data_IF_148813928528
#
_entry.id   IF_148813928528
#
_cell.length_a   1.000
_cell.length_b   1.000
_cell.length_c   1.000
_cell.angle_alpha   90.00
_cell.angle_beta   90.00
_cell.angle_gamma   90.00
#
_symmetry.space_group_name_H-M   'P 1'
#
loop_
_entity.id
_entity.type
_entity.pdbx_description
1 polymer ?
#
# COMPACT_ATOMS: atom_id res chain seq x y z
N UNK A 1 23.69 30.51 3.97
CA UNK A 1 24.94 30.90 3.55
C UNK A 1 24.48 29.56 2.23
N UNK A 2 24.41 30.52 0.78
CA UNK A 2 25.02 29.72 -0.09
C UNK A 2 26.62 30.41 -0.45
N UNK A 3 27.06 28.67 -0.35
CA UNK A 3 28.34 28.65 -0.94
C UNK A 3 29.15 28.95 -2.44
N UNK A 4 28.42 29.40 -2.78
CA UNK A 4 28.61 29.39 -4.78
C UNK A 4 29.01 28.48 -5.43
N UNK A 5 29.04 27.22 -4.85
CA UNK A 5 30.26 26.31 -5.24
C UNK A 5 28.85 25.33 -5.53
N UNK A 6 29.04 24.88 -7.06
CA UNK A 6 28.30 24.00 -7.65
C UNK A 6 27.85 22.73 -7.16
N UNK A 7 26.50 22.50 -6.56
CA UNK A 7 26.75 21.18 -5.69
C UNK A 7 26.46 19.86 -7.29
N UNK A 8 27.12 18.65 -6.70
CA UNK A 8 26.80 17.61 -7.17
C UNK A 8 25.15 17.44 -8.32
N UNK A 9 24.66 18.01 -8.06
CA UNK A 9 23.27 17.62 -8.89
C UNK A 9 23.23 18.94 -10.03
N UNK A 10 23.54 19.74 -9.94
CA UNK A 10 23.99 21.15 -10.80
C UNK A 10 24.80 20.61 -11.85
N UNK A 11 25.99 19.78 -11.27
CA UNK A 11 27.12 18.88 -12.10
C UNK A 11 25.90 18.10 -13.51
N UNK A 12 25.51 17.33 -12.35
CA UNK A 12 24.76 16.37 -13.21
C UNK A 12 23.48 16.98 -14.94
N UNK A 13 23.12 18.03 -13.84
CA UNK A 13 22.00 18.57 -14.80
C UNK A 13 22.49 19.18 -16.03
N UNK A 14 23.60 19.91 -15.76
CA UNK A 14 25.00 20.13 -16.93
C UNK A 14 25.67 19.58 -17.77
N UNK A 15 25.98 18.29 -17.24
CA UNK A 15 26.40 17.16 -17.94
C UNK A 15 25.08 16.52 -19.01
N UNK A 16 23.64 16.30 -18.39
CA UNK A 16 22.67 15.94 -19.55
C UNK A 16 22.50 17.02 -20.42
N UNK A 17 22.59 18.16 -20.00
CA UNK A 17 22.67 19.16 -20.83
C UNK A 17 23.27 19.15 -22.06
N UNK A 18 24.55 19.19 -21.89
CA UNK A 18 25.67 18.69 -22.49
C UNK A 18 25.48 17.53 -23.74
N UNK A 19 25.06 16.61 -23.14
CA UNK A 19 24.86 15.54 -23.69
C UNK A 19 24.01 15.31 -24.51
N UNK A 20 22.75 15.95 -24.24
CA UNK A 20 21.04 16.19 -25.03
C UNK A 20 21.74 17.72 -26.52
N UNK A 21 22.12 18.16 -25.85
CA UNK A 21 23.01 19.05 -27.49
C UNK A 21 23.87 18.38 -27.94
N UNK A 22 24.71 17.20 -27.86
CA UNK A 22 26.13 16.88 -28.70
C UNK A 22 24.80 15.44 -29.43
N UNK A 23 23.96 15.28 -28.79
CA UNK A 23 23.21 14.07 -29.57
C UNK A 23 22.20 14.76 -30.86
N UNK A 24 21.65 15.88 -30.27
CA UNK A 24 20.68 16.95 -31.65
C UNK A 24 21.62 17.20 -32.95
N UNK A 25 23.27 18.07 -32.42
CA UNK A 25 23.86 18.20 -33.40
C UNK A 25 24.15 16.88 -34.08
N UNK A 26 24.50 15.77 -33.45
CA UNK A 26 25.00 14.38 -34.38
C UNK A 26 23.74 14.22 -34.90
N UNK A 27 22.78 14.15 -34.66
CA UNK A 27 21.31 13.39 -35.63
C UNK A 27 21.46 14.96 -36.78
N UNK A 28 21.07 15.89 -36.45
CA UNK A 28 21.42 17.03 -37.41
C UNK A 28 22.13 16.49 -38.81
N UNK A 29 23.26 16.40 -38.12
CA UNK A 29 24.31 15.89 -39.18
C UNK A 29 24.14 14.72 -39.83
N UNK A 30 23.15 13.90 -39.67
CA UNK A 30 23.03 12.27 -39.82
C UNK A 30 22.04 12.51 -41.26
N UNK A 31 20.89 13.58 -40.63
CA UNK A 31 19.52 13.89 -41.21
C UNK A 31 19.82 14.56 -42.19
N UNK A 32 21.11 15.76 -42.55
CA UNK A 32 21.51 16.61 -43.45
C UNK A 32 22.29 16.22 -44.00
N UNK A 33 23.01 15.59 -44.28
CA UNK A 33 24.26 15.59 -44.82
C UNK A 33 25.16 16.43 -45.97
N UNK A 34 24.37 17.05 -47.02
CA UNK A 34 23.89 17.77 -47.99
C UNK A 34 24.24 19.23 -47.64
N UNK A 35 23.21 19.44 -46.08
CA UNK A 35 23.34 20.80 -45.95
C UNK A 35 24.35 21.56 -45.51
N UNK A 36 24.61 23.07 -46.20
CA UNK A 36 25.59 24.16 -45.38
C UNK A 36 25.67 23.60 -43.65
N UNK A 37 26.55 24.09 -43.09
CA UNK A 37 26.63 24.08 -41.89
C UNK A 37 26.10 24.97 -40.97
N UNK A 38 26.22 26.54 -41.66
CA UNK A 38 24.74 27.30 -40.92
C UNK A 38 23.16 26.79 -41.02
N UNK A 39 22.64 26.15 -41.90
CA UNK A 39 21.45 24.79 -41.97
C UNK A 39 21.36 24.31 -41.20
N UNK A 40 22.43 23.21 -41.16
CA UNK A 40 22.39 22.64 -39.79
C UNK A 40 22.43 23.15 -38.62
N UNK A 41 22.98 24.30 -38.37
CA UNK A 41 23.26 25.16 -37.13
C UNK A 41 21.84 25.44 -36.60
N UNK A 42 20.84 26.18 -37.35
CA UNK A 42 19.93 26.49 -37.31
C UNK A 42 19.04 25.45 -36.89
N UNK A 43 19.23 24.45 -37.48
CA UNK A 43 17.67 23.36 -37.42
C UNK A 43 18.25 22.51 -36.31
N UNK A 44 19.72 22.46 -35.42
CA UNK A 44 20.33 21.83 -34.60
C UNK A 44 19.79 22.99 -33.53
N UNK A 45 19.70 24.06 -33.23
CA UNK A 45 19.07 24.96 -32.70
C UNK A 45 17.35 25.41 -32.29
N UNK A 46 16.97 24.65 -33.19
CA UNK A 46 15.54 24.82 -33.29
C UNK A 46 15.24 23.44 -32.70
N UNK A 47 15.78 22.32 -33.20
CA UNK A 47 15.39 20.90 -32.04
C UNK A 47 15.28 21.05 -30.86
N UNK A 48 17.01 21.99 -29.97
CA UNK A 48 17.45 22.16 -28.72
C UNK A 48 16.29 23.09 -28.27
N UNK A 49 15.49 24.02 -28.60
CA UNK A 49 14.73 24.78 -28.37
C UNK A 49 13.36 24.03 -28.30
N UNK A 50 13.06 22.56 -29.33
CA UNK A 50 11.77 22.06 -29.27
C UNK A 50 12.10 21.25 -27.72
N UNK A 51 13.41 20.21 -27.79
CA UNK A 51 13.39 19.61 -26.99
C UNK A 51 13.28 20.07 -25.10
N UNK A 52 14.43 21.70 -25.08
CA UNK A 52 13.65 22.16 -23.74
C UNK A 52 12.16 22.39 -23.88
N UNK A 53 11.25 22.90 -24.09
CA UNK A 53 10.13 23.20 -24.00
C UNK A 53 9.31 21.52 -23.76
N UNK A 54 9.63 20.46 -24.58
CA UNK A 54 8.79 19.75 -24.05
C UNK A 54 9.62 19.13 -22.93
N UNK A 55 10.63 18.59 -22.49
CA UNK A 55 11.16 18.48 -21.50
C UNK A 55 10.31 19.26 -19.71
N UNK A 56 10.73 21.24 -20.41
CA UNK A 56 9.85 22.06 -19.40
C UNK A 56 8.10 21.35 -18.99
N UNK A 57 7.17 21.07 -20.20
CA UNK A 57 6.10 20.28 -20.07
C UNK A 57 5.83 19.30 -19.31
N UNK A 58 6.57 18.41 -19.59
CA UNK A 58 6.37 17.46 -18.81
C UNK A 58 7.31 17.35 -17.23
N UNK A 59 8.11 18.51 -17.10
CA UNK A 59 8.55 18.83 -15.86
C UNK A 59 6.92 19.16 -14.96
N UNK A 60 5.92 19.72 -15.54
CA UNK A 60 4.98 21.00 -15.12
C UNK A 60 3.51 19.77 -14.91
N UNK A 61 3.56 18.91 -15.96
CA UNK A 61 3.17 17.53 -15.51
C UNK A 61 3.39 16.67 -14.21
N UNK A 62 4.30 16.72 -14.57
CA UNK A 62 4.91 15.68 -13.10
C UNK A 62 4.81 16.31 -11.59
N UNK A 63 5.47 17.92 -11.60
CA UNK A 63 4.45 18.59 -10.60
C UNK A 63 3.32 18.99 -10.17
N UNK A 64 2.17 18.97 -11.65
CA UNK A 64 0.69 18.87 -10.88
C UNK A 64 0.39 17.98 -10.19
N UNK A 65 0.57 16.25 -10.88
CA UNK A 65 0.88 15.01 -10.39
C UNK A 65 1.25 14.77 -8.95
N UNK A 66 2.02 15.63 -8.64
CA UNK A 66 2.90 15.26 -7.85
C UNK A 66 2.06 16.29 -6.37
N UNK A 67 2.13 17.83 -6.81
CA UNK A 67 0.21 18.05 -6.28
C UNK A 67 -0.93 17.55 -6.04
N UNK A 68 -1.67 17.06 -7.37
CA UNK A 68 -2.57 16.60 -6.74
C UNK A 68 -2.19 14.89 -5.93
N UNK A 69 -1.11 14.28 -6.20
CA UNK A 69 -0.73 13.37 -5.04
C UNK A 69 -1.12 13.61 -3.34
N UNK A 70 -0.25 15.02 -3.53
CA UNK A 70 0.03 15.73 -1.77
C UNK A 70 -1.26 16.00 -1.44
N UNK A 71 -2.11 16.65 -2.46
CA UNK A 71 -3.43 16.90 -1.61
C UNK A 71 -4.15 16.36 -1.30
N UNK A 72 -4.26 15.11 -2.65
CA UNK A 72 -5.15 13.99 -1.94
C UNK A 72 -4.80 12.91 -1.16
N UNK A 73 -3.36 12.90 -0.11
CA UNK A 73 -2.99 12.81 0.79
C UNK A 73 -3.08 13.44 2.20
N UNK A 74 -3.41 14.58 1.52
CA UNK A 74 -3.66 15.70 2.70
C UNK A 74 -5.22 15.99 2.97
N UNK A 75 -5.73 15.47 1.35
CA UNK A 75 -7.71 15.43 1.75
C UNK A 75 -8.22 14.45 3.12
N UNK A 76 -7.53 13.76 3.30
CA UNK A 76 -8.37 12.73 4.53
C UNK A 76 -8.35 13.66 5.98
N UNK A 77 -7.67 14.45 6.50
CA UNK A 77 -7.55 15.31 7.36
C UNK A 77 -7.93 16.58 7.91
N UNK A 78 -8.26 16.82 6.71
CA UNK A 78 -8.55 18.37 6.86
C UNK A 78 -10.27 18.98 6.41
N UNK A 79 -10.81 18.16 7.63
CA UNK A 79 -11.58 18.71 8.64
C UNK A 79 -12.94 17.52 9.10
N UNK A 80 -13.61 17.63 10.57
CA UNK A 80 -12.83 18.13 11.54
C UNK A 80 -12.47 17.93 13.18
N UNK A 81 -11.67 18.07 13.72
CA UNK A 81 -10.58 17.97 15.08
C UNK A 81 -12.25 18.63 15.35
N UNK A 82 -12.69 20.34 15.02
CA UNK A 82 -13.12 20.70 15.75
C UNK A 82 -14.61 19.95 16.19
N UNK A 83 -15.33 19.44 15.09
CA UNK A 83 -16.55 18.24 14.94
C UNK A 83 -16.31 17.15 16.21
N UNK A 84 -15.56 16.94 16.26
CA UNK A 84 -14.55 15.43 17.50
C UNK A 84 -14.72 15.81 18.53
N UNK A 85 -13.78 17.30 19.11
CA UNK A 85 -13.96 17.71 20.04
C UNK A 85 -15.93 18.46 20.56
N UNK A 86 -16.27 19.27 19.96
CA UNK A 86 -17.93 19.54 20.23
C UNK A 86 -18.79 17.85 20.61
N UNK A 87 -18.64 16.47 19.63
CA UNK A 87 -19.41 15.57 20.36
C UNK A 87 -18.47 15.02 21.27
N UNK A 88 -17.09 15.48 21.57
CA UNK A 88 -16.57 14.51 22.93
C UNK A 88 -17.05 15.06 24.18
N UNK A 89 -17.64 16.88 23.69
CA UNK A 89 -18.09 17.58 24.99
C UNK A 89 -19.51 17.20 25.33
N UNK A 90 -20.17 16.58 23.90
CA UNK A 90 -21.78 16.51 24.73
C UNK A 90 -21.97 15.28 24.51
N UNK A 91 -21.51 14.64 24.48
CA UNK A 91 -21.65 12.71 25.26
C UNK A 91 -20.58 12.56 26.48
N UNK A 92 -20.35 12.72 27.58
CA UNK A 92 -20.08 12.52 28.67
C UNK A 92 -20.22 11.81 29.16
N UNK A 93 -19.91 10.35 28.88
CA UNK A 93 -20.56 8.94 29.38
C UNK A 93 -21.02 7.59 28.54
N UNK A 94 -20.54 8.40 27.31
CA UNK A 94 -21.19 7.10 25.98
C UNK A 94 -19.64 6.09 26.40
N UNK A 95 -19.89 4.88 26.48
CA UNK A 95 -19.05 3.42 26.39
C UNK A 95 -18.28 3.38 25.40
N UNK A 96 -17.25 2.68 25.56
CA UNK A 96 -17.06 1.80 23.75
C UNK A 96 -18.19 0.50 23.80
N UNK A 97 -18.57 0.61 22.66
CA UNK A 97 -19.16 -0.26 22.01
C UNK A 97 -18.95 -2.11 22.35
N UNK A 98 -17.78 -2.00 21.97
CA UNK A 98 -16.95 -3.32 22.55
C UNK A 98 -16.67 -3.71 23.74
N UNK A 99 -15.70 -2.75 24.48
CA UNK A 99 -15.08 -3.06 26.02
C UNK A 99 -15.55 -2.44 26.95
N UNK A 100 -16.52 -1.79 26.69
CA UNK A 100 -17.77 -0.78 27.34
C UNK A 100 -16.77 -0.17 28.83
N UNK A 101 -15.28 0.31 28.10
CA UNK A 101 -14.53 1.48 28.87
C UNK A 101 -15.56 2.85 29.00
N UNK A 102 -15.50 3.75 29.51
CA UNK A 102 -16.54 4.85 29.77
C UNK A 102 -15.47 5.72 28.96
N UNK A 103 -16.19 6.78 28.60
CA UNK A 103 -16.17 8.38 27.97
C UNK A 103 -15.34 7.90 26.73
N UNK A 104 -15.70 6.68 25.87
CA UNK A 104 -15.42 6.56 24.27
C UNK A 104 -16.68 7.30 23.49
N UNK A 105 -16.12 8.15 22.82
CA UNK A 105 -17.11 8.75 21.29
C UNK A 105 -17.58 7.71 20.20
N UNK A 106 -18.02 6.45 21.12
CA UNK A 106 -18.70 4.93 20.34
C UNK A 106 -17.66 3.78 20.19
N UNK A 107 -16.31 3.75 19.90
CA UNK A 107 -15.35 3.05 20.76
C UNK A 107 -13.95 3.55 20.86
N UNK A 108 -13.31 2.92 21.56
CA UNK A 108 -11.90 3.54 22.85
C UNK A 108 -11.17 3.37 21.43
N UNK A 109 -9.70 3.74 21.60
CA UNK A 109 -8.51 3.84 20.24
C UNK A 109 -7.89 2.43 20.49
N UNK A 110 -7.86 1.75 21.46
CA UNK A 110 -7.42 0.27 21.55
C UNK A 110 -8.32 -0.87 20.28
N UNK A 111 -9.58 -0.37 20.74
CA UNK A 111 -10.67 -0.97 19.93
C UNK A 111 -10.51 -0.73 18.47
N UNK A 112 -10.63 0.33 17.97
CA UNK A 112 -10.62 1.07 17.02
C UNK A 112 -9.46 0.44 16.25
N UNK A 113 -7.85 0.46 16.71
CA UNK A 113 -6.61 0.06 16.29
C UNK A 113 -6.74 -1.26 16.32
N UNK A 114 -7.53 -2.32 16.82
CA UNK A 114 -7.76 -3.38 16.86
C UNK A 114 -8.96 -3.70 15.80
N UNK A 115 -9.87 -3.21 15.66
CA UNK A 115 -10.78 -2.80 13.86
C UNK A 115 -9.89 -2.55 13.16
N UNK A 116 -8.44 -1.80 12.69
CA UNK A 116 -7.96 -1.76 11.72
C UNK A 116 -7.12 -2.77 11.77
N UNK A 117 -6.90 -3.68 12.25
CA UNK A 117 -5.84 -4.62 12.17
C UNK A 117 -6.82 -5.52 11.50
N UNK A 118 -7.87 -5.86 11.99
CA UNK A 118 -8.60 -6.75 11.38
C UNK A 118 -9.30 -6.81 10.08
N UNK A 119 -9.30 -5.15 9.44
CA UNK A 119 -9.49 -4.91 8.21
C UNK A 119 -8.67 -5.13 7.42
N UNK A 120 -7.52 -4.84 8.36
CA UNK A 120 -6.46 -5.32 7.09
C UNK A 120 -5.42 -6.03 6.90
N UNK A 121 -5.90 -7.17 7.84
CA UNK A 121 -5.90 -8.45 7.91
C UNK A 121 -7.03 -9.17 6.44
N UNK A 122 -8.02 -9.10 6.63
CA UNK A 122 -9.18 -9.16 5.49
C UNK A 122 -8.85 -8.73 3.86
N UNK A 123 -7.75 -7.54 3.97
CA UNK A 123 -7.15 -7.12 2.77
C UNK A 123 -6.04 -7.58 2.33
N UNK A 124 -5.34 -7.88 3.18
CA UNK A 124 -4.16 -8.57 2.56
C UNK A 124 -4.87 -10.43 1.96
N UNK A 125 -5.31 -11.31 2.84
CA UNK A 125 -5.92 -12.13 2.36
C UNK A 125 -6.94 -11.77 0.91
N UNK A 126 -7.65 -11.07 0.85
CA UNK A 126 -8.24 -10.40 -0.64
C UNK A 126 -6.95 -10.19 -1.87
N UNK A 127 -6.21 -9.73 -1.05
CA UNK A 127 -4.66 -9.42 -2.10
C UNK A 127 -4.19 -10.74 -2.55
N UNK A 128 -4.46 -11.59 -1.44
CA UNK A 128 -3.31 -13.06 -1.44
C UNK A 128 -4.09 -13.94 -2.53
N UNK A 129 -5.35 -14.00 -2.55
CA UNK A 129 -6.46 -14.50 -3.70
C UNK A 129 -6.46 -14.00 -5.20
N UNK A 130 -6.27 -12.73 -4.94
CA UNK A 130 -5.95 -12.45 -6.67
C UNK A 130 -4.44 -13.04 -7.08
N UNK A 131 -3.55 -13.03 -6.09
CA UNK A 131 -2.06 -13.45 -6.29
C UNK A 131 -1.88 -15.28 -6.65
N UNK A 132 -2.93 -16.28 -5.85
CA UNK A 132 -2.55 -17.24 -5.99
C UNK A 132 -3.75 -17.93 -5.84
N UNK A 133 -5.13 -17.38 -5.95
CA UNK A 133 -6.01 -18.57 -6.23
C UNK A 133 -6.85 -18.27 -7.53
N UNK A 134 -7.69 -19.34 -7.86
CA UNK A 134 -7.74 -19.42 -9.36
C UNK A 134 -9.09 -18.34 -9.19
N UNK A 135 -9.15 -17.38 -9.76
CA UNK A 135 -9.80 -16.42 -9.90
C UNK A 135 -11.56 -16.59 -10.80
N UNK A 136 -11.41 -17.62 -11.01
CA UNK A 136 -12.66 -18.14 -12.36
C UNK A 136 -13.38 -18.83 -11.02
N UNK A 137 -12.86 -19.42 -9.71
CA UNK A 137 -14.27 -20.85 -8.92
C UNK A 137 -14.38 -19.54 -7.62
N UNK A 138 -15.81 -19.24 -7.54
CA UNK A 138 -15.75 -18.18 -6.35
C UNK A 138 -15.78 -19.31 -5.60
N UNK A 139 -16.17 -20.55 -5.23
CA UNK A 139 -16.03 -21.18 -3.92
C UNK A 139 -14.57 -21.73 -3.25
N UNK A 140 -13.80 -22.11 -4.03
CA UNK A 140 -12.06 -21.66 -4.12
C UNK A 140 -11.70 -20.85 -3.58
N UNK A 141 -12.00 -19.70 -4.11
CA UNK A 141 -11.49 -18.31 -3.67
C UNK A 141 -11.82 -17.77 -2.12
N UNK A 142 -13.08 -18.19 -1.93
CA UNK A 142 -14.05 -17.97 -0.78
C UNK A 142 -13.06 -18.54 0.49
N UNK A 143 -13.04 -20.19 0.07
CA UNK A 143 -12.05 -20.99 0.95
C UNK A 143 -10.88 -20.47 1.36
N UNK A 144 -10.07 -20.39 0.09
CA UNK A 144 -8.89 -19.68 0.23
C UNK A 144 -8.80 -18.06 1.52
N UNK A 145 -9.62 -17.48 0.89
CA UNK A 145 -9.59 -16.10 2.00
C UNK A 145 -9.62 -16.38 3.47
N UNK A 146 -10.58 -17.61 3.79
CA UNK A 146 -11.03 -18.03 5.11
C UNK A 146 -9.98 -18.42 5.66
N UNK A 147 -9.41 -19.24 4.71
CA UNK A 147 -7.83 -20.14 5.81
C UNK A 147 -7.13 -19.74 5.54
N UNK A 148 -6.31 -18.67 4.70
CA UNK A 148 -5.43 -17.42 4.56
C UNK A 148 -6.02 -16.77 6.08
N UNK A 149 -6.89 -15.87 5.97
CA UNK A 149 -7.29 -14.99 6.94
C UNK A 149 -6.98 -15.50 8.21
N UNK A 150 -7.26 -17.24 8.36
CA UNK A 150 -6.95 -17.62 9.73
C UNK A 150 -5.57 -17.74 9.90
N UNK A 151 -5.08 -18.03 9.00
CA UNK A 151 -3.41 -18.45 9.22
C UNK A 151 -2.62 -17.46 9.46
N UNK A 152 -2.80 -16.32 8.67
CA UNK A 152 -2.42 -14.89 9.07
C UNK A 152 -2.96 -13.90 10.11
N UNK A 153 -3.79 -14.32 10.85
CA UNK A 153 -4.08 -14.29 12.20
C UNK A 153 -3.43 -15.57 13.60
N UNK A 154 -3.48 -16.46 13.44
CA UNK A 154 -2.40 -17.16 14.13
C UNK A 154 -0.69 -16.63 13.79
N UNK A 155 -0.65 -16.13 12.89
CA UNK A 155 0.93 -15.41 12.52
C UNK A 155 1.06 -14.20 13.46
N UNK A 156 0.06 -13.24 13.41
CA UNK A 156 -0.13 -11.91 14.15
C UNK A 156 -0.31 -12.59 15.81
N UNK A 157 -1.06 -13.38 15.89
CA UNK A 157 -1.33 -13.70 17.32
C UNK A 157 0.21 -14.50 17.70
N UNK A 158 1.14 -14.83 16.95
CA UNK A 158 1.97 -15.44 17.23
C UNK A 158 3.38 -14.29 17.75
N UNK A 159 3.15 -13.83 16.80
CA UNK A 159 4.53 -12.48 17.12
C UNK A 159 3.83 -11.71 18.43
N UNK A 160 2.63 -11.50 18.31
CA UNK A 160 2.52 -11.05 19.28
C UNK A 160 2.26 -11.07 21.01
N UNK A 161 1.94 -12.48 20.94
CA UNK A 161 2.48 -13.91 22.38
C UNK A 161 3.81 -13.60 22.67
N UNK A 162 4.81 -13.39 21.90
CA UNK A 162 6.08 -13.63 21.73
C UNK A 162 6.61 -11.80 22.26
N UNK A 163 6.26 -10.93 21.75
CA UNK A 163 6.19 -9.60 21.77
C UNK A 163 6.08 -8.79 23.44
N UNK A 164 4.94 -9.67 23.94
CA UNK A 164 4.14 -9.50 24.80
C UNK A 164 4.79 -10.27 25.77
N UNK A 165 6.14 -10.84 26.00
CA UNK A 165 6.33 -11.82 26.83
C UNK A 165 7.98 -11.44 27.06
N UNK A 166 8.40 -10.58 25.98
CA UNK A 166 9.15 -9.48 26.26
C UNK A 166 9.04 -8.12 26.92
N UNK A 167 7.86 -8.00 27.16
CA UNK A 167 7.30 -6.89 28.18
C UNK A 167 6.95 -5.46 27.25
N UNK A 168 6.92 -5.73 25.67
CA UNK A 168 5.48 -5.36 24.59
C UNK A 168 4.44 -4.41 25.59
N UNK A 169 3.94 -2.77 25.14
CA UNK A 169 2.90 -2.65 25.73
C UNK A 169 1.88 -2.82 24.28
N UNK A 170 0.49 -2.70 25.02
CA UNK A 170 -0.59 -3.31 23.83
C UNK A 170 -0.07 -2.08 22.72
N UNK A 171 0.23 -1.18 22.64
CA UNK A 171 0.42 0.00 21.67
C UNK A 171 1.22 -0.36 20.65
N UNK A 172 2.63 -1.28 21.23
CA UNK A 172 3.55 -1.45 20.48
C UNK A 172 2.63 -2.87 19.68
N UNK A 173 2.19 -3.57 20.70
CA UNK A 173 1.05 -5.13 20.17
C UNK A 173 0.73 -4.59 18.71
N UNK A 174 -0.11 -3.49 18.35
CA UNK A 174 -0.86 -2.90 17.52
C UNK A 174 -0.03 -2.71 16.80
N UNK A 175 1.02 -1.93 16.51
CA UNK A 175 1.94 -1.74 15.78
C UNK A 175 2.47 -2.64 15.23
N UNK A 176 2.93 -3.72 15.68
CA UNK A 176 3.63 -4.75 15.10
C UNK A 176 3.06 -5.73 14.51
N UNK A 177 1.65 -5.52 14.79
CA UNK A 177 0.66 -6.55 14.02
C UNK A 177 0.46 -5.81 12.78
N UNK A 178 0.05 -4.29 12.79
CA UNK A 178 0.37 -3.09 11.24
C UNK A 178 0.81 -3.40 10.33
N UNK A 179 2.29 -3.47 10.95
CA UNK A 179 3.06 -3.02 10.45
C UNK A 179 3.44 -4.55 9.71
N UNK A 180 3.56 -5.77 10.16
CA UNK A 180 3.47 -7.05 9.34
C UNK A 180 2.69 -7.51 8.02
N UNK A 181 1.27 -6.77 8.57
CA UNK A 181 0.02 -6.97 7.47
C UNK A 181 0.52 -5.79 6.44
N UNK A 182 1.50 -4.54 6.88
CA UNK A 182 1.45 -3.67 5.78
C UNK A 182 2.52 -4.37 4.74
N UNK A 183 3.22 -4.86 5.66
CA UNK A 183 4.65 -5.67 4.61
C UNK A 183 4.22 -6.68 3.73
N UNK A 184 3.14 -7.85 4.44
CA UNK A 184 2.89 -8.51 3.58
C UNK A 184 1.65 -8.26 2.75
N UNK A 185 1.63 -7.07 2.81
CA UNK A 185 0.20 -6.77 1.85
C UNK A 185 1.24 -6.38 0.62
N UNK A 186 2.04 -5.71 1.05
CA UNK A 186 2.92 -5.13 -0.29
C UNK A 186 3.46 -5.89 -0.97
N UNK A 187 3.81 -7.20 -0.25
CA UNK A 187 4.38 -8.69 -0.71
C UNK A 187 3.67 -9.14 -1.96
N UNK A 188 2.16 -9.61 -0.92
CA UNK A 188 1.02 -9.91 -2.07
C UNK A 188 0.27 -8.71 -3.63
N UNK A 189 0.45 -7.85 -2.90
CA UNK A 189 -0.07 -6.64 -4.00
C UNK A 189 1.10 -6.92 -4.82
N UNK A 190 2.89 -6.78 -4.99
CA UNK A 190 3.62 -6.97 -5.97
C UNK A 190 3.58 -8.88 -6.33
N UNK A 191 3.17 -8.94 -6.28
CA UNK A 191 3.13 -11.07 -6.48
C UNK A 191 1.93 -10.74 -7.35
N UNK A 192 0.69 -10.23 -7.33
CA UNK A 192 -0.56 -10.28 -8.09
C UNK A 192 -0.32 -9.43 -9.17
N UNK A 193 0.34 -8.22 -8.96
CA UNK A 193 0.89 -7.30 -10.19
C UNK A 193 1.81 -7.93 -10.97
N UNK A 194 2.41 -9.05 -10.88
CA UNK A 194 3.46 -9.96 -11.41
C UNK A 194 2.64 -10.86 -12.55
N UNK A 195 1.57 -11.48 -11.66
CA UNK A 195 0.62 -12.59 -12.59
C UNK A 195 -0.42 -11.45 -13.50
N UNK A 196 -0.60 -10.82 -13.15
CA UNK A 196 -1.45 -9.85 -13.98
C UNK A 196 -0.53 -9.32 -15.31
N UNK A 197 0.01 -8.86 -15.35
CA UNK A 197 0.98 -8.62 -15.96
C UNK A 197 1.84 -9.56 -17.28
N UNK A 198 1.70 -10.74 -16.16
CA UNK A 198 2.54 -11.89 -17.23
C UNK A 198 1.16 -12.29 -18.15
N UNK A 199 -0.11 -12.50 -17.51
CA UNK A 199 -1.27 -12.57 -17.80
C UNK A 199 -1.69 -12.05 -18.91
N UNK A 200 -1.52 -10.88 -19.06
CA UNK A 200 -1.62 -9.69 -20.08
C UNK A 200 -0.88 -9.44 -21.10
N UNK A 201 0.50 -10.42 -21.15
CA UNK A 201 1.32 -10.43 -22.35
C UNK A 201 0.58 -11.69 -23.23
N UNK A 202 0.31 -12.87 -22.65
CA UNK A 202 -0.31 -13.82 -23.25
C UNK A 202 -1.66 -13.48 -24.13
N UNK A 203 -2.12 -12.71 -23.70
CA UNK A 203 -3.44 -11.98 -24.23
C UNK A 203 -3.00 -11.99 -25.60
N UNK A 204 -3.52 -12.35 -26.73
CA UNK A 204 -3.13 -11.75 -27.79
C UNK A 204 -3.68 -10.12 -28.25
N UNK A 205 -2.90 -8.69 -27.56
CA UNK A 205 -3.82 -7.69 -27.48
C UNK A 205 -3.78 -7.59 -29.07
N UNK A 206 -5.32 -7.07 -29.87
CA UNK A 206 -5.42 -6.86 -30.76
C UNK A 206 -4.50 -5.58 -32.02
N UNK A 207 -3.89 -5.02 -31.34
CA UNK A 207 -2.63 -4.44 -31.71
C UNK A 207 -1.21 -5.29 -31.98
N UNK A 208 -1.16 -6.24 -31.74
CA UNK A 208 -0.12 -7.18 -32.17
C UNK A 208 -0.41 -7.54 -33.30
N UNK A 209 -1.54 -7.83 -34.11
CA UNK A 209 -1.82 -8.38 -35.17
C UNK A 209 -1.44 -7.76 -36.78
N UNK A 210 -1.14 -6.32 -36.12
CA UNK A 210 -0.40 -5.82 -37.57
C UNK A 210 1.00 -5.91 -37.50
N UNK A 211 1.12 -6.77 -38.47
CA UNK A 211 3.09 -7.32 -38.48
C UNK A 211 3.58 -6.13 -39.31
N UNK A 212 4.79 -5.71 -38.25
CA UNK A 212 5.43 -4.82 -39.08
C UNK A 212 7.21 -5.95 -38.80
N UNK A 213 6.86 -6.57 -40.17
CA UNK A 213 8.12 -7.05 -40.43
C UNK A 213 9.36 -6.44 -40.20
N UNK A 214 10.21 -7.07 -38.67
CA UNK A 214 11.21 -6.79 -38.16
C UNK A 214 12.37 -7.02 -38.32
N UNK A 215 13.25 -6.32 -39.05
CA UNK A 215 14.75 -7.54 -39.14
C UNK A 215 15.36 -8.08 -38.37
N UNK A 216 15.89 -8.86 -39.09
CA UNK A 216 16.69 -10.08 -37.58
C UNK A 216 18.11 -9.36 -37.25
N UNK A 217 18.14 -7.91 -36.30
CA UNK A 217 19.47 -7.63 -35.94
C UNK A 217 19.64 -6.95 -34.38
N UNK A 218 18.11 -7.20 -34.02
CA UNK A 218 17.58 -6.57 -32.41
C UNK A 218 17.43 -7.87 -31.56
N UNK A 219 18.23 -8.95 -31.09
CA UNK A 219 18.03 -9.76 -30.29
C UNK A 219 18.71 -9.21 -28.61
N UNK A 220 18.30 -7.93 -28.61
CA UNK A 220 18.01 -7.44 -27.17
C UNK A 220 16.99 -6.89 -26.76
N UNK A 221 15.73 -7.22 -27.40
CA UNK A 221 14.41 -7.54 -26.41
C UNK A 221 14.73 -7.52 -24.49
N UNK A 222 15.27 -6.69 -23.98
CA UNK A 222 14.63 -7.15 -22.26
C UNK A 222 13.66 -5.87 -22.43
N UNK A 223 12.47 -6.66 -21.97
CA UNK A 223 11.28 -6.08 -21.41
C UNK A 223 11.31 -4.78 -20.86
N UNK A 224 10.59 -3.99 -21.81
CA UNK A 224 10.39 -2.42 -21.72
C UNK A 224 8.54 -2.96 -21.31
N UNK A 225 8.33 -3.34 -20.08
CA UNK A 225 6.56 -3.33 -19.98
C UNK A 225 6.53 -1.67 -20.21
N UNK A 226 5.99 -1.98 -20.80
CA UNK A 226 5.03 -0.34 -21.27
C UNK A 226 4.76 0.73 -19.99
N UNK A 227 4.70 1.99 -19.56
CA UNK A 227 3.26 2.41 -17.99
C UNK A 227 2.55 1.71 -18.55
N UNK A 228 1.75 1.95 -19.77
CA UNK A 228 0.43 1.51 -19.75
C UNK A 228 0.03 0.39 -19.46
N UNK A 229 1.04 -1.04 -19.71
CA UNK A 229 0.66 -2.42 -19.19
C UNK A 229 0.38 -2.48 -17.43
N UNK A 230 1.65 -1.46 -17.06
CA UNK A 230 1.83 -1.28 -15.08
C UNK A 230 0.26 -1.16 -14.81
N UNK A 231 -0.05 -0.08 -15.85
CA UNK A 231 -1.77 0.84 -15.12
C UNK A 231 -2.80 -0.24 -15.72
N UNK A 232 -2.50 -0.76 -16.34
CA UNK A 232 -3.70 -1.61 -16.82
C UNK A 232 -3.70 -2.93 -15.86
N UNK A 233 -2.78 -3.47 -15.27
CA UNK A 233 -2.40 -4.50 -14.70
C UNK A 233 -3.29 -3.67 -12.96
N UNK A 234 -2.57 -2.66 -12.68
CA UNK A 234 -2.99 -1.82 -11.63
C UNK A 234 -4.71 -1.72 -11.38
N UNK A 235 -5.28 -1.31 -12.84
CA UNK A 235 -7.17 -1.15 -12.76
C UNK A 235 -7.51 -2.23 -12.38
N UNK A 236 -7.06 -3.50 -13.04
CA UNK A 236 -7.45 -4.85 -13.39
C UNK A 236 -7.03 -5.36 -11.68
N UNK A 237 -6.22 -5.30 -11.17
CA UNK A 237 -5.60 -5.28 -9.60
C UNK A 237 -7.25 -4.67 -8.60
N UNK A 238 -7.75 -3.82 -8.77
CA UNK A 238 -8.05 -3.02 -8.37
C UNK A 238 -9.46 -3.12 -8.30
N UNK A 239 -9.79 -3.45 -9.38
CA UNK A 239 -11.16 -3.64 -10.03
C UNK A 239 -11.59 -4.89 -9.36
N UNK A 240 -10.58 -6.21 -9.58
CA UNK A 240 -10.72 -8.10 -8.92
C UNK A 240 -10.83 -7.37 -7.55
N UNK A 241 -9.94 -7.03 -6.54
CA UNK A 241 -10.25 -6.80 -5.18
C UNK A 241 -11.61 -6.06 -4.82
N UNK A 242 -12.13 -5.50 -5.88
CA UNK A 242 -13.16 -4.51 -5.47
C UNK A 242 -14.37 -6.03 -5.55
N UNK A 243 -14.12 -6.66 -6.85
CA UNK A 243 -15.48 -7.23 -6.84
C UNK A 243 -15.20 -8.77 -5.44
N UNK A 244 -13.62 -9.17 -5.55
CA UNK A 244 -13.81 -10.02 -4.24
C UNK A 244 -14.17 -9.40 -2.99
N UNK A 245 -14.17 -8.15 -2.43
CA UNK A 245 -14.46 -7.64 -1.52
C UNK A 245 -16.18 -7.54 -1.40
N UNK A 246 -16.77 -7.38 -2.13
CA UNK A 246 -18.29 -7.33 -2.56
C UNK A 246 -18.88 -8.56 -2.73
N UNK A 247 -18.38 -9.67 -2.79
CA UNK A 247 -18.87 -10.81 -3.16
C UNK A 247 -18.73 -11.71 -1.88
N UNK A 248 -17.74 -11.40 -0.97
CA UNK A 248 -17.17 -11.93 0.40
C UNK A 248 -17.96 -11.16 1.80
N UNK A 249 -17.88 -9.75 1.50
CA UNK A 249 -19.09 -9.25 2.35
C UNK A 249 -20.79 -9.79 2.26
N UNK A 250 -20.92 -10.07 0.67
CA UNK A 250 -22.64 -10.40 0.73
C UNK A 250 -22.64 -11.98 1.16
N UNK A 251 -20.94 -12.96 1.26
CA UNK A 251 -21.29 -14.44 1.60
C UNK A 251 -21.11 -14.08 3.03
N UNK A 252 -20.04 -13.33 3.97
CA UNK A 252 -20.51 -12.89 5.53
C UNK A 252 -21.40 -12.91 6.18
N UNK A 253 -22.50 -12.35 5.44
CA UNK A 253 -23.61 -11.62 6.25
C UNK A 253 -24.38 -12.61 6.78
N UNK A 254 -24.14 -14.49 6.89
CA UNK A 254 -24.71 -15.13 7.42
C UNK A 254 -24.20 -15.71 8.39
N UNK A 255 -23.12 -15.59 8.74
CA UNK A 255 -22.22 -15.88 9.99
C UNK A 255 -20.99 -14.64 10.43
N UNK A 256 -21.00 -13.69 11.28
CA UNK A 256 -20.14 -13.62 12.23
C UNK A 256 -20.33 -12.04 12.85
N UNK A 257 -20.93 -12.52 13.93
CA UNK A 257 -20.82 -11.43 14.90
C UNK A 257 -20.56 -11.98 16.38
N UNK A 258 -19.50 -12.18 16.52
CA UNK A 258 -18.34 -13.14 16.62
C UNK A 258 -16.83 -12.13 17.33
N UNK A 259 -17.03 -10.95 17.79
CA UNK A 259 -15.98 -10.57 17.82
C UNK A 259 -15.15 -10.46 19.16
N UNK A 260 -13.89 -10.93 18.57
CA UNK A 260 -12.90 -11.31 19.78
C UNK A 260 -12.28 -12.87 20.12
N UNK A 261 -11.35 -13.18 19.07
CA UNK A 261 -10.41 -14.52 19.92
C UNK A 261 -9.25 -13.45 19.87
N UNK A 262 -9.12 -12.58 19.20
CA UNK A 262 -7.69 -12.14 19.03
C UNK A 262 -6.59 -11.62 20.76
N UNK A 263 -7.78 -11.24 21.31
CA UNK A 263 -8.02 -10.84 22.33
C UNK A 263 -9.01 -11.30 23.49
N UNK A 264 -8.64 -12.71 23.86
CA UNK A 264 -9.88 -12.80 24.72
C UNK A 264 -9.17 -12.58 25.79
N UNK A 265 -10.16 -11.43 26.34
CA UNK A 265 -10.06 -10.65 27.90
C UNK A 265 -9.93 -12.47 29.14
N UNK A 266 -9.09 -12.94 29.17
CA UNK A 266 -9.52 -13.83 30.56
C UNK A 266 -8.51 -13.06 31.65
N UNK A 267 -9.23 -12.57 33.17
CA UNK A 267 -10.36 -11.98 32.90
C UNK A 267 -10.06 -10.54 34.08
N UNK A 268 -10.09 -9.26 33.19
CA UNK A 268 -9.57 -8.25 33.87
C UNK A 268 -11.57 -7.87 34.33
N UNK A 269 -12.12 -8.48 34.04
CA UNK A 269 -13.08 -8.16 34.60
C UNK A 269 -14.20 -8.60 36.08
N UNK A 270 -13.22 -8.86 36.81
CA UNK A 270 -12.71 -8.36 38.32
C UNK A 270 -12.65 -7.18 39.16
N UNK A 271 -14.02 -6.30 39.49
CA UNK A 271 -13.57 -4.81 39.59
C UNK A 271 -12.63 -5.59 41.46
N UNK A 272 -12.73 -4.31 41.68
CA UNK A 272 -11.01 -4.50 43.03
C UNK A 272 -11.45 -5.36 44.00
N UNK A 273 -12.81 -5.38 44.19
CA UNK A 273 -13.66 -6.64 44.89
C UNK A 273 -13.34 -8.15 44.63
N UNK A 274 -13.34 -8.80 43.40
CA UNK A 274 -12.88 -9.93 43.05
C UNK A 274 -11.55 -10.46 42.73
N UNK A 275 -10.40 -9.35 43.08
CA UNK A 275 -9.27 -9.09 43.58
C UNK A 275 -8.83 -9.55 44.80
N UNK A 276 -9.62 -8.91 45.68
CA UNK A 276 -9.53 -9.14 47.40
C UNK A 276 -10.15 -10.52 47.36
N UNK A 277 -11.12 -11.14 46.98
CA UNK A 277 -11.25 -12.55 47.26
C UNK A 277 -10.53 -13.65 46.89
N UNK A 278 -9.87 -13.28 45.66
CA UNK A 278 -8.95 -13.96 45.32
C UNK A 278 -7.58 -14.29 46.02
N UNK A 279 -7.02 -12.99 46.69
CA UNK A 279 -5.99 -12.65 47.35
C UNK A 279 -6.22 -13.74 48.98
N UNK A 280 -7.35 -13.35 49.11
CA UNK A 280 -8.52 -13.71 50.69
C UNK A 280 -8.26 -15.38 50.52
N UNK A 281 -8.13 -15.77 49.60
CA UNK A 281 -8.02 -17.70 49.08
C UNK A 281 -6.50 -17.90 48.64
N UNK A 282 -5.50 -16.94 48.97
CA UNK A 282 -4.18 -17.66 48.64
C UNK A 282 -3.44 -18.25 49.55
N UNK A 283 -3.31 -19.49 50.20
CA UNK A 283 -2.72 -19.70 51.34
C UNK A 283 -1.19 -19.03 51.47
N UNK A 284 -0.83 -18.40 52.63
CA UNK A 284 -0.08 -17.49 53.06
C UNK A 284 1.19 -19.08 53.05
N UNK A 285 2.30 -18.63 52.74
CA UNK A 285 3.54 -19.41 53.02
C UNK A 285 4.35 -19.57 54.38
N UNK A 286 3.36 -19.74 55.22
CA UNK A 286 3.77 -20.53 56.43
C UNK A 286 3.04 -21.59 56.71
N UNK A 287 1.91 -21.90 55.54
CA UNK A 287 1.28 -23.45 55.73
C UNK A 287 1.62 -24.60 54.65
N UNK A 288 2.72 -24.15 54.69
CA UNK A 288 3.61 -25.17 53.63
C UNK A 288 4.85 -25.82 54.62
N UNK A 289 4.27 -26.04 55.85
CA UNK A 289 5.33 -27.38 56.84
C UNK A 289 4.84 -27.89 57.57
N UNK A 290 3.94 -29.20 56.85
CA UNK A 290 4.27 -30.38 57.26
C UNK A 290 3.76 -31.82 56.76
#
# INVERSE_FOLDING_TARGET
>A
MDTGTRCATCDYLAADRRIMRRTIAAQVTRDLPAASAEKRHLTAERRIKQAVRDEAAETRIRHARGRAERDMRRSPDARPRAGNEVDRQQRPGASCGICRKPSAASLCTACKDRKAVDVKLREVALTAAVARADVGDPAAVGAFIDTFEADLRATVDDMCAKARSEGATEQTLVLLARLHLENTAREYRRAALSILNSSSRAEPSPASACGERTHPGHQHSMSRTSEQDVQHAQRRLETLLAELRRRHDSGSHSGSLTAGAVFRDEPLRRGWAGRLAMLAHRPLPEDKVS
#
